data_IF_476304411492
#
_entry.id   IF_476304411492
#
_cell.length_a   1.000
_cell.length_b   1.000
_cell.length_c   1.000
_cell.angle_alpha   90.00
_cell.angle_beta   90.00
_cell.angle_gamma   90.00
#
_symmetry.space_group_name_H-M   'P 1'
#
loop_
_entity.id
_entity.type
_entity.pdbx_description
1 polymer ?
#
# COMPACT_ATOMS: atom_id res chain seq x y z
N UNK A 1 -20.19 -38.97 -58.39
CA UNK A 1 -19.18 -38.86 -57.80
C UNK A 1 -18.69 -37.74 -57.55
N UNK A 2 -18.28 -37.14 -56.33
CA UNK A 2 -17.92 -35.87 -55.65
C UNK A 2 -17.00 -36.06 -54.18
N UNK A 3 -15.66 -36.08 -54.48
CA UNK A 3 -14.63 -36.84 -53.40
C UNK A 3 -14.48 -35.25 -52.47
N UNK A 4 -14.98 -35.46 -51.11
CA UNK A 4 -14.79 -34.46 -50.44
C UNK A 4 -13.18 -34.67 -49.46
N UNK A 5 -12.31 -33.41 -49.96
CA UNK A 5 -10.93 -33.95 -49.22
C UNK A 5 -10.83 -33.94 -47.79
N UNK A 6 -10.50 -34.88 -47.06
CA UNK A 6 -10.47 -35.27 -45.83
C UNK A 6 -9.12 -33.67 -45.49
N UNK A 7 -9.12 -32.35 -45.38
CA UNK A 7 -8.40 -31.97 -44.31
C UNK A 7 -7.63 -32.79 -43.26
N UNK A 8 -6.31 -32.58 -43.05
CA UNK A 8 -5.46 -33.37 -41.89
C UNK A 8 -5.76 -32.06 -40.59
N UNK A 9 -6.39 -32.07 -39.92
CA UNK A 9 -6.54 -31.02 -38.93
C UNK A 9 -5.24 -31.48 -37.72
N UNK A 10 -4.49 -30.86 -37.40
CA UNK A 10 -3.24 -31.22 -36.80
C UNK A 10 -4.23 -31.52 -35.57
N UNK A 11 -3.60 -32.61 -34.81
CA UNK A 11 -4.12 -33.10 -33.65
C UNK A 11 -3.33 -32.56 -32.46
N UNK A 12 -3.39 -31.92 -31.18
CA UNK A 12 -2.64 -31.39 -30.44
C UNK A 12 -1.73 -32.57 -30.11
N UNK A 13 -1.00 -33.07 -29.69
CA UNK A 13 -0.33 -33.97 -28.68
C UNK A 13 0.68 -32.85 -28.13
N UNK A 14 0.47 -33.19 -26.61
CA UNK A 14 0.65 -32.81 -25.31
C UNK A 14 2.17 -33.15 -25.54
N UNK A 15 3.01 -32.15 -24.84
CA UNK A 15 4.32 -32.36 -24.71
C UNK A 15 4.46 -34.14 -24.21
N UNK A 16 5.26 -34.47 -24.53
CA UNK A 16 6.05 -35.99 -23.68
C UNK A 16 6.57 -35.95 -21.92
N UNK A 17 6.20 -36.45 -21.30
CA UNK A 17 7.05 -36.53 -20.17
C UNK A 17 8.27 -36.58 -20.32
N UNK A 18 8.91 -36.01 -20.31
CA UNK A 18 10.53 -36.60 -20.21
C UNK A 18 10.94 -36.39 -19.46
N UNK A 19 11.69 -37.58 -18.28
CA UNK A 19 12.73 -37.70 -17.27
C UNK A 19 14.08 -37.65 -17.32
N UNK A 20 14.12 -36.34 -17.47
CA UNK A 20 15.76 -36.05 -17.23
C UNK A 20 16.10 -34.77 -16.03
N UNK A 21 16.93 -34.96 -15.32
CA UNK A 21 17.59 -34.41 -14.36
C UNK A 21 17.54 -32.88 -13.89
N UNK A 22 16.72 -32.44 -12.79
CA UNK A 22 17.62 -31.14 -12.53
C UNK A 22 17.99 -29.68 -13.56
N UNK A 23 16.39 -29.44 -13.67
CA UNK A 23 16.41 -28.00 -14.18
C UNK A 23 15.74 -26.73 -13.64
N UNK A 24 17.06 -26.19 -13.39
CA UNK A 24 16.85 -24.84 -12.89
C UNK A 24 15.78 -23.69 -13.46
N UNK A 25 15.08 -23.73 -12.69
CA UNK A 25 13.87 -22.40 -13.45
C UNK A 25 14.07 -21.85 -14.10
N UNK A 26 14.80 -21.82 -15.09
CA UNK A 26 14.14 -20.01 -15.50
C UNK A 26 13.18 -19.40 -16.06
N UNK A 27 12.70 -18.50 -14.96
CA UNK A 27 11.58 -18.10 -14.82
C UNK A 27 11.54 -17.09 -16.34
N UNK A 28 10.17 -17.70 -16.89
CA UNK A 28 10.40 -17.25 -18.53
C UNK A 28 10.52 -15.23 -18.65
N UNK A 29 11.47 -15.04 -18.34
CA UNK A 29 11.97 -13.78 -18.41
C UNK A 29 12.20 -13.28 -19.90
N UNK A 30 11.26 -12.44 -20.97
CA UNK A 30 11.60 -11.69 -22.33
C UNK A 30 10.80 -12.70 -23.02
N UNK A 31 9.68 -12.13 -23.78
CA UNK A 31 9.30 -12.41 -25.11
C UNK A 31 10.82 -12.34 -25.75
N UNK A 32 11.22 -13.03 -26.76
CA UNK A 32 11.97 -13.22 -27.78
C UNK A 32 11.21 -11.71 -28.92
N UNK A 33 11.87 -10.80 -28.78
CA UNK A 33 11.75 -10.06 -30.66
C UNK A 33 10.17 -10.23 -30.86
N UNK A 34 9.29 -9.39 -30.50
CA UNK A 34 7.57 -9.14 -30.99
C UNK A 34 7.31 -8.42 -30.11
N UNK A 35 6.38 -6.90 -30.25
CA UNK A 35 6.44 -6.02 -29.07
C UNK A 35 5.77 -6.73 -28.01
N UNK A 36 6.25 -6.05 -26.70
CA UNK A 36 5.66 -6.66 -25.53
C UNK A 36 4.14 -6.31 -25.22
N UNK A 37 3.38 -7.14 -25.07
CA UNK A 37 1.86 -7.12 -25.44
C UNK A 37 1.53 -6.06 -24.31
N UNK A 38 0.34 -5.21 -24.24
CA UNK A 38 0.26 -4.21 -23.46
C UNK A 38 -0.22 -4.64 -22.42
N UNK A 39 0.21 -4.34 -20.90
CA UNK A 39 -0.75 -4.58 -20.12
C UNK A 39 -2.29 -4.40 -20.56
N UNK A 40 -2.95 -6.07 -19.95
CA UNK A 40 -4.56 -5.72 -19.97
C UNK A 40 -4.92 -4.90 -19.35
N UNK A 41 -5.62 -3.74 -19.12
CA UNK A 41 -6.71 -2.94 -18.20
C UNK A 41 -8.03 -3.26 -18.65
N UNK A 42 -8.68 -3.62 -17.28
CA UNK A 42 -10.13 -4.15 -17.44
C UNK A 42 -10.81 -2.48 -17.71
N UNK A 43 -11.89 -3.08 -18.64
CA UNK A 43 -12.65 -1.70 -18.36
C UNK A 43 -13.25 -0.86 -17.20
N UNK A 44 -13.92 0.22 -17.19
CA UNK A 44 -14.15 1.00 -16.18
C UNK A 44 -15.74 0.31 -15.39
N UNK A 45 -15.74 0.07 -14.07
CA UNK A 45 -16.32 -0.88 -13.43
C UNK A 45 -16.45 -2.02 -13.52
N UNK A 46 -15.43 -3.05 -14.40
CA UNK A 46 -15.48 -4.30 -13.98
C UNK A 46 -14.47 -4.81 -12.59
N UNK A 47 -13.60 -3.75 -12.02
CA UNK A 47 -13.17 -4.24 -10.68
C UNK A 47 -13.98 -3.45 -9.87
N UNK A 48 -14.67 -2.85 -9.91
CA UNK A 48 -15.87 -2.31 -8.81
C UNK A 48 -17.13 -3.02 -8.62
N UNK A 49 -17.94 -3.82 -9.82
CA UNK A 49 -18.47 -4.79 -9.77
C UNK A 49 -18.25 -5.84 -8.88
N UNK A 50 -16.75 -6.70 -9.18
CA UNK A 50 -16.27 -8.06 -8.69
C UNK A 50 -15.90 -7.30 -7.35
N UNK A 51 -15.34 -6.41 -6.51
CA UNK A 51 -15.13 -5.66 -5.40
C UNK A 51 -16.11 -5.79 -4.42
N UNK A 52 -18.06 -5.16 -5.27
CA UNK A 52 -19.16 -4.71 -4.46
C UNK A 52 -19.84 -6.38 -4.43
N UNK A 53 -19.44 -7.54 -5.07
CA UNK A 53 -19.91 -9.10 -5.37
C UNK A 53 -18.77 -9.43 -4.03
N UNK A 54 -17.62 -8.88 -3.90
CA UNK A 54 -16.95 -9.85 -2.96
C UNK A 54 -16.92 -8.76 -1.24
N UNK A 55 -17.82 -7.82 -1.25
CA UNK A 55 -18.03 -7.68 0.23
C UNK A 55 -18.93 -7.58 0.38
N UNK A 56 -19.93 -8.00 -0.54
CA UNK A 56 -21.66 -8.40 0.19
C UNK A 56 -21.47 -9.93 0.22
N UNK A 57 -20.50 -10.40 0.06
CA UNK A 57 -20.25 -11.85 0.44
C UNK A 57 -19.59 -12.28 1.84
N UNK A 58 -19.16 -11.63 2.05
CA UNK A 58 -18.04 -11.67 3.77
C UNK A 58 -18.15 -10.62 4.43
N UNK A 59 -18.08 -10.68 5.74
CA UNK A 59 -18.37 -9.74 6.76
C UNK A 59 -17.02 -9.01 7.42
N UNK A 60 -15.93 -9.55 6.40
CA UNK A 60 -14.93 -8.97 6.99
C UNK A 60 -14.62 -7.18 6.76
N UNK A 61 -13.97 -6.74 8.09
CA UNK A 61 -13.89 -5.08 8.21
C UNK A 61 -13.61 -4.49 7.53
N UNK A 62 -14.01 -3.55 6.74
CA UNK A 62 -13.20 -2.79 5.70
C UNK A 62 -12.54 -1.91 6.45
N UNK A 63 -12.49 -1.95 7.97
CA UNK A 63 -11.54 -0.43 8.02
C UNK A 63 -10.67 -1.44 8.87
N UNK A 64 -9.12 -0.88 9.15
CA UNK A 64 -8.25 -1.88 9.85
C UNK A 64 -8.47 -1.62 11.53
N UNK A 65 -8.42 -2.14 12.31
CA UNK A 65 -8.64 -2.11 13.76
C UNK A 65 -7.80 -1.05 14.63
N UNK A 66 -6.32 -1.18 14.28
CA UNK A 66 -5.63 -0.32 15.05
C UNK A 66 -5.79 1.34 14.75
N UNK A 67 -6.17 2.34 13.44
CA UNK A 67 -6.21 3.01 13.43
C UNK A 67 -7.75 3.74 14.02
N UNK A 68 -8.64 2.41 13.56
CA UNK A 68 -10.17 3.06 14.39
C UNK A 68 -10.22 2.95 15.87
N UNK A 69 -9.60 1.98 16.57
CA UNK A 69 -9.05 2.37 17.97
C UNK A 69 -8.86 3.57 18.61
N UNK A 70 -7.54 4.11 17.51
CA UNK A 70 -6.96 5.34 18.02
C UNK A 70 -8.13 6.14 18.22
N UNK A 71 -9.18 6.39 17.30
CA UNK A 71 -10.20 7.34 16.64
C UNK A 71 -11.15 7.30 17.82
N UNK A 72 -11.49 6.33 17.89
CA UNK A 72 -12.56 5.57 19.24
C UNK A 72 -12.19 6.56 20.67
N UNK A 73 -10.45 6.36 21.00
CA UNK A 73 -10.00 6.46 22.21
C UNK A 73 -10.05 8.21 21.88
N UNK A 74 -9.35 8.50 20.79
CA UNK A 74 -9.54 10.06 21.09
C UNK A 74 -11.01 10.64 21.37
N UNK A 75 -11.82 10.31 21.14
CA UNK A 75 -13.55 10.76 20.73
C UNK A 75 -13.82 10.48 22.21
N UNK A 76 -13.84 9.15 22.88
CA UNK A 76 -13.71 8.86 24.42
C UNK A 76 -13.14 9.85 25.29
N UNK A 77 -12.01 10.93 25.11
CA UNK A 77 -11.51 11.33 25.80
C UNK A 77 -12.20 12.98 25.99
N UNK A 78 -12.20 13.47 24.36
CA UNK A 78 -12.76 14.36 24.06
C UNK A 78 -14.02 14.73 24.98
N UNK A 79 -15.48 13.43 24.40
CA UNK A 79 -16.32 14.07 25.47
C UNK A 79 -16.51 13.42 27.16
N UNK A 80 -14.64 13.10 27.39
CA UNK A 80 -15.45 12.90 28.59
C UNK A 80 -14.32 14.22 29.05
N UNK A 81 -13.42 14.82 28.53
CA UNK A 81 -13.13 16.40 29.51
C UNK A 81 -14.11 17.57 29.26
N UNK A 82 -15.17 17.77 28.10
CA UNK A 82 -16.38 18.40 27.96
C UNK A 82 -16.64 18.21 29.38
N UNK A 83 -17.13 16.98 30.05
CA UNK A 83 -17.75 16.95 31.02
C UNK A 83 -17.13 17.32 32.16
N UNK A 84 -15.66 17.41 32.10
CA UNK A 84 -14.79 17.79 33.12
C UNK A 84 -15.24 19.31 33.21
N UNK A 85 -15.73 20.11 33.48
CA UNK A 85 -15.53 21.58 33.86
C UNK A 85 -14.01 21.97 34.90
N UNK A 86 -12.77 22.77 33.70
CA UNK A 86 -11.96 23.04 34.42
C UNK A 86 -12.07 23.92 35.70
N UNK A 87 -12.47 23.04 36.50
CA UNK A 87 -11.83 24.08 37.88
C UNK A 87 -10.73 24.42 37.93
N UNK A 88 -11.02 25.97 37.75
CA UNK A 88 -9.77 27.06 37.58
C UNK A 88 -9.03 26.58 38.78
N UNK A 89 -7.83 26.80 39.08
CA UNK A 89 -6.74 26.86 39.54
C UNK A 89 -6.24 27.98 39.79
N UNK A 90 -7.31 29.09 40.66
CA UNK A 90 -7.36 30.04 41.01
C UNK A 90 -5.85 30.29 41.80
N UNK A 91 -5.11 30.70 41.02
CA UNK A 91 -3.78 31.68 42.18
C UNK A 91 -2.85 30.63 42.81
N UNK A 92 -1.31 30.36 42.34
CA UNK A 92 -0.39 30.54 42.35
C UNK A 92 0.57 30.63 41.79
N UNK A 93 1.52 31.70 41.13
CA UNK A 93 2.37 31.75 40.34
C UNK A 93 3.26 31.94 41.50
N UNK A 94 3.77 31.02 41.88
CA UNK A 94 5.28 30.86 42.72
C UNK A 94 6.42 30.98 41.65
N UNK A 95 6.58 32.40 40.90
CA UNK A 95 7.74 32.42 40.30
C UNK A 95 9.41 31.41 40.54
N UNK A 96 9.58 30.38 39.79
CA UNK A 96 11.54 30.54 40.14
C UNK A 96 11.76 31.50 39.08
N UNK A 97 12.85 32.29 39.44
CA UNK A 97 13.83 32.99 39.07
C UNK A 97 14.82 31.72 38.40
N UNK A 98 15.54 31.79 37.15
CA UNK A 98 16.13 31.58 36.44
C UNK A 98 16.67 32.11 35.10
N UNK A 99 17.18 33.39 35.81
CA UNK A 99 18.80 33.47 35.26
C UNK A 99 19.24 32.43 34.14
N UNK A 100 19.86 33.23 33.36
CA UNK A 100 20.63 32.27 32.27
C UNK A 100 19.63 31.83 31.06
N UNK A 101 18.79 32.36 29.80
CA UNK A 101 19.88 32.49 28.80
C UNK A 101 19.94 33.97 28.18
N UNK A 102 21.05 34.53 28.07
CA UNK A 102 21.30 35.42 27.29
C UNK A 102 22.76 36.11 27.10
N UNK A 103 22.99 34.81 25.69
CA UNK A 103 23.93 35.35 24.50
C UNK A 103 24.12 34.54 23.59
N UNK A 104 23.21 34.71 22.76
CA UNK A 104 23.71 33.98 21.12
C UNK A 104 24.96 35.20 20.55
N UNK A 105 26.32 34.68 20.74
CA UNK A 105 27.01 35.09 20.87
C UNK A 105 27.39 34.65 19.29
N UNK A 106 27.36 35.50 18.50
CA UNK A 106 27.80 35.53 16.80
C UNK A 106 29.18 34.76 16.84
N UNK A 107 30.04 34.06 16.24
CA UNK A 107 30.93 33.81 15.72
C UNK A 107 30.80 32.76 14.30
N UNK A 108 30.16 33.46 13.38
CA UNK A 108 31.27 33.89 12.13
C UNK A 108 31.68 32.48 11.35
N UNK A 109 31.40 32.26 10.17
CA UNK A 109 32.66 31.87 9.14
C UNK A 109 32.80 30.32 9.37
N UNK A 110 32.46 29.45 8.27
CA UNK A 110 33.48 29.06 6.68
C UNK A 110 32.59 27.92 6.17
N UNK A 111 31.99 28.12 5.08
CA UNK A 111 31.70 27.74 4.21
C UNK A 111 31.98 28.07 2.63
N UNK A 112 33.46 27.87 2.51
CA UNK A 112 33.87 28.51 1.18
C UNK A 112 34.27 26.75 0.13
N UNK A 113 33.55 26.60 -0.85
CA UNK A 113 33.33 25.59 -1.56
C UNK A 113 34.89 25.04 -2.45
N UNK A 114 35.21 23.80 -2.71
CA UNK A 114 35.62 23.31 -3.46
C UNK A 114 35.14 22.44 -4.29
N UNK A 115 34.58 22.41 -5.91
CA UNK A 115 36.01 22.51 -6.41
C UNK A 115 36.53 21.25 -7.08
#
# INVERSE_FOLDING_TARGET
>A
MARTKQTARKSTGGKAPRKQLATKAARKSAPSTGGVKKPHRYRPGTVALREIRRYQKSTELLIRKLPFQRLVRIWSVCLRTLTCVPSTPSASPSCPKTSSWRAASAENVKYGGQG
#
